data_IF_144242791542
#
_entry.id   IF_144242791542
#
_cell.length_a   1.000
_cell.length_b   1.000
_cell.length_c   1.000
_cell.angle_alpha   90.00
_cell.angle_beta   90.00
_cell.angle_gamma   90.00
#
_symmetry.space_group_name_H-M   'P 1'
#
loop_
_entity.id
_entity.type
_entity.pdbx_description
1 polymer ?
#
# COMPACT_ATOMS: atom_id res chain seq x y z
N UNK A 1 22.23 -11.79 12.00
CA UNK A 1 20.91 -12.04 12.60
C UNK A 1 20.00 -13.09 11.97
N UNK A 2 20.14 -14.10 12.54
CA UNK A 2 19.27 -15.14 12.19
C UNK A 2 18.04 -15.51 12.77
N UNK A 3 16.78 -14.94 12.10
CA UNK A 3 15.81 -14.84 12.54
C UNK A 3 15.25 -16.52 12.30
N UNK A 4 15.56 -17.53 12.45
CA UNK A 4 15.53 -18.89 12.08
C UNK A 4 14.63 -19.43 12.97
N UNK A 5 15.26 -19.04 14.45
CA UNK A 5 14.65 -19.91 15.61
C UNK A 5 13.95 -19.38 16.61
N UNK A 6 12.20 -19.32 15.93
CA UNK A 6 11.10 -18.38 16.69
C UNK A 6 10.21 -20.00 16.78
N UNK A 7 10.16 -20.95 17.51
CA UNK A 7 9.19 -22.21 17.43
C UNK A 7 8.24 -21.83 17.71
N UNK A 8 7.41 -21.08 17.05
CA UNK A 8 6.08 -20.70 17.57
C UNK A 8 5.47 -22.39 17.16
N UNK A 9 5.03 -23.03 17.89
CA UNK A 9 4.51 -24.14 17.68
C UNK A 9 2.69 -24.05 17.39
N UNK A 10 2.41 -23.27 16.48
CA UNK A 10 1.06 -22.63 15.78
C UNK A 10 0.35 -23.56 15.06
N UNK A 11 -0.50 -24.70 15.64
CA UNK A 11 -1.04 -25.35 14.43
C UNK A 11 -1.71 -24.32 13.31
N UNK A 12 -0.86 -25.60 12.05
CA UNK A 12 -0.90 -24.38 10.62
C UNK A 12 -2.71 -23.93 10.21
N UNK A 13 -3.46 -25.08 11.09
CA UNK A 13 -4.90 -24.56 10.90
C UNK A 13 -5.48 -23.17 11.09
N UNK A 14 -4.68 -22.71 12.90
CA UNK A 14 -5.12 -21.24 12.97
C UNK A 14 -4.11 -20.79 12.38
N UNK A 15 -2.91 -20.63 11.86
CA UNK A 15 -1.85 -19.46 10.87
C UNK A 15 -2.75 -18.94 9.54
N UNK A 16 -3.84 -20.45 8.85
CA UNK A 16 -4.91 -19.95 8.15
C UNK A 16 -5.81 -19.14 8.02
N UNK A 17 -6.26 -19.33 9.50
CA UNK A 17 -7.59 -18.57 9.61
C UNK A 17 -7.29 -17.20 10.03
N UNK A 18 -6.34 -17.32 11.18
CA UNK A 18 -5.31 -15.74 11.07
C UNK A 18 -5.44 -14.80 10.10
N UNK A 19 -4.93 -15.63 8.92
CA UNK A 19 -4.23 -14.59 7.84
C UNK A 19 -5.66 -14.55 6.89
N UNK A 20 -6.94 -15.13 6.83
CA UNK A 20 -7.85 -15.05 5.90
C UNK A 20 -8.43 -14.31 7.10
N UNK A 21 -8.61 -14.43 8.47
CA UNK A 21 -9.37 -13.06 8.81
C UNK A 21 -8.98 -12.00 8.66
N UNK A 22 -7.63 -11.21 8.71
CA UNK A 22 -7.24 -10.32 8.65
C UNK A 22 -7.06 -9.64 7.19
N UNK A 23 -7.16 -10.50 6.13
CA UNK A 23 -7.24 -10.08 5.17
C UNK A 23 -8.77 -9.56 4.65
N UNK A 24 -9.66 -10.29 5.13
CA UNK A 24 -11.23 -9.69 5.14
C UNK A 24 -11.33 -9.08 5.63
N UNK A 25 -10.90 -8.57 7.32
CA UNK A 25 -10.93 -7.44 7.85
C UNK A 25 -10.44 -6.47 6.99
N UNK A 26 -8.76 -6.44 6.75
CA UNK A 26 -8.31 -5.63 5.55
C UNK A 26 -9.44 -5.28 4.53
N UNK A 27 -9.91 -6.25 3.30
CA UNK A 27 -10.96 -5.62 2.81
C UNK A 27 -11.87 -4.71 3.02
N UNK A 28 -12.46 -5.50 3.68
CA UNK A 28 -13.85 -4.38 4.73
C UNK A 28 -13.53 -3.33 4.75
N UNK A 29 -12.43 -2.86 5.39
CA UNK A 29 -11.86 -1.53 5.58
C UNK A 29 -11.57 -0.72 4.41
N UNK A 30 -11.20 -1.58 3.44
CA UNK A 30 -10.85 -1.14 1.96
C UNK A 30 -12.17 -0.56 1.44
N UNK A 31 -13.24 -1.37 1.62
CA UNK A 31 -14.31 -1.05 0.66
C UNK A 31 -15.05 0.20 1.49
N UNK A 32 -14.88 -0.04 2.90
CA UNK A 32 -15.50 1.23 3.80
C UNK A 32 -14.63 2.31 3.21
N UNK A 33 -13.48 2.63 3.34
CA UNK A 33 -12.35 3.57 2.66
C UNK A 33 -12.99 4.06 1.38
N UNK A 34 -13.17 3.02 0.42
CA UNK A 34 -13.55 3.38 -0.93
C UNK A 34 -15.04 4.06 -0.72
N UNK A 35 -16.06 3.33 0.31
CA UNK A 35 -17.36 4.26 -0.16
C UNK A 35 -17.46 5.56 0.16
N UNK A 36 -16.77 5.83 1.49
CA UNK A 36 -16.54 7.22 1.90
C UNK A 36 -15.91 7.72 0.56
N UNK A 37 -14.62 7.73 0.50
CA UNK A 37 -14.11 8.62 -0.51
C UNK A 37 -15.29 8.72 -1.68
N UNK A 38 -15.86 7.54 -2.44
CA UNK A 38 -17.11 7.86 -3.35
C UNK A 38 -18.45 8.69 -2.78
N UNK A 39 -18.52 8.57 -1.86
CA UNK A 39 -19.59 9.36 -0.90
C UNK A 39 -18.81 10.87 -1.54
N UNK A 40 -17.82 11.10 -0.48
CA UNK A 40 -17.24 12.66 -0.90
C UNK A 40 -17.15 13.29 -1.77
N UNK A 41 -16.90 12.47 -2.86
CA UNK A 41 -16.59 12.57 -4.55
C UNK A 41 -18.04 12.85 -4.77
N UNK A 42 -19.01 12.22 -4.54
CA UNK A 42 -20.78 12.70 -5.26
C UNK A 42 -21.43 13.32 -4.66
N UNK A 43 -21.54 13.40 -3.11
CA UNK A 43 -21.77 14.91 -2.27
C UNK A 43 -21.43 16.10 -2.60
N UNK A 44 -19.82 15.90 -3.27
CA UNK A 44 -19.50 17.59 -3.47
C UNK A 44 -19.75 17.20 -5.44
N UNK A 45 -20.06 16.55 -5.89
CA UNK A 45 -20.76 16.76 -7.31
C UNK A 45 -22.25 17.34 -7.32
N UNK A 46 -22.90 17.70 -6.46
CA UNK A 46 -24.26 18.18 -6.44
C UNK A 46 -23.86 19.56 -6.25
N UNK A 47 -22.91 20.12 -5.62
CA UNK A 47 -22.47 21.59 -5.11
C UNK A 47 -21.89 21.95 -5.72
N UNK A 48 -21.06 21.26 -7.06
CA UNK A 48 -20.40 21.77 -8.15
C UNK A 48 -20.72 23.43 -8.73
N UNK A 49 -21.67 23.64 -8.68
CA UNK A 49 -22.14 24.84 -9.09
C UNK A 49 -21.98 26.09 -7.85
N UNK A 50 -21.82 25.47 -6.73
CA UNK A 50 -22.34 26.55 -5.47
C UNK A 50 -21.15 26.61 -4.64
N UNK A 51 -20.26 25.24 -4.63
CA UNK A 51 -19.51 25.92 -3.51
C UNK A 51 -18.03 24.85 -3.46
N UNK A 52 -16.91 25.50 -3.37
CA UNK A 52 -15.45 24.91 -3.71
C UNK A 52 -14.73 25.12 -2.39
N UNK A 53 -14.92 24.22 -1.82
CA UNK A 53 -14.24 23.25 -0.68
C UNK A 53 -13.14 22.24 -1.11
N UNK A 54 -12.21 22.90 -1.91
CA UNK A 54 -11.39 22.28 -2.25
C UNK A 54 -9.96 22.66 -1.87
N UNK A 55 -9.57 21.94 -0.74
CA UNK A 55 -8.34 21.94 -0.16
C UNK A 55 -8.22 20.96 0.72
N UNK A 56 -9.73 20.15 1.21
CA UNK A 56 -9.20 19.21 2.32
C UNK A 56 -10.25 18.01 1.84
N UNK A 57 -11.52 18.37 1.14
CA UNK A 57 -12.24 17.35 0.78
C UNK A 57 -12.19 16.36 -0.44
N UNK A 58 -11.86 17.06 -1.08
CA UNK A 58 -11.66 16.69 -2.97
C UNK A 58 -10.29 15.91 -3.02
N UNK A 59 -9.44 16.55 -2.49
CA UNK A 59 -8.17 15.69 -1.76
C UNK A 59 -7.91 14.35 -0.62
N UNK A 60 -9.47 14.61 0.22
CA UNK A 60 -9.43 13.45 0.54
C UNK A 60 -10.08 12.65 0.46
N UNK A 61 -10.95 12.73 -0.53
CA UNK A 61 -11.65 11.74 -1.17
C UNK A 61 -11.10 10.84 -2.14
N UNK A 62 -10.30 11.77 -2.76
CA UNK A 62 -9.16 10.91 -3.65
C UNK A 62 -8.19 10.12 -3.17
N UNK A 63 -7.49 10.67 -1.95
CA UNK A 63 -6.60 9.91 -1.39
C UNK A 63 -7.40 8.61 -0.72
N UNK A 64 -8.98 8.61 0.30
CA UNK A 64 -9.81 7.17 0.38
C UNK A 64 -10.23 6.37 -0.37
N UNK A 65 -10.37 7.30 -2.18
CA UNK A 65 -10.63 6.47 -3.32
C UNK A 65 -9.39 5.31 -3.14
N UNK A 66 -8.20 5.76 -3.66
CA UNK A 66 -6.93 5.34 -4.07
C UNK A 66 -6.55 4.37 -3.06
N UNK A 67 -6.68 5.25 -1.59
CA UNK A 67 -6.11 3.81 -0.87
C UNK A 67 -6.96 2.96 -0.57
N UNK A 68 -8.27 3.12 -0.41
CA UNK A 68 -9.67 2.03 0.04
C UNK A 68 -9.23 0.76 -1.47
N UNK A 69 -9.20 1.48 -2.81
CA UNK A 69 -8.50 0.88 -4.03
C UNK A 69 -7.48 -0.41 -3.47
N UNK A 70 -6.46 0.33 -3.31
CA UNK A 70 -5.12 -0.55 -3.13
C UNK A 70 -5.39 -1.52 -1.78
N UNK A 71 -6.00 -1.24 -1.18
CA UNK A 71 -6.34 -2.20 0.23
C UNK A 71 -7.11 -3.38 -0.56
N UNK A 72 -8.06 -2.89 -0.87
CA UNK A 72 -8.98 -3.97 -1.81
C UNK A 72 -7.84 -5.05 -2.73
N UNK A 73 -7.17 -4.46 -3.58
CA UNK A 73 -6.39 -5.11 -4.74
C UNK A 73 -5.54 -5.85 -3.80
N UNK A 74 -5.09 -5.55 -2.72
CA UNK A 74 -3.76 -6.63 -1.82
C UNK A 74 -4.38 -7.40 -1.09
N UNK A 75 -5.94 -7.56 -0.29
CA UNK A 75 -6.08 -8.16 0.59
C UNK A 75 -6.82 -9.42 -0.44
N UNK A 76 -7.64 -8.91 -1.13
CA UNK A 76 -8.05 -10.19 -2.36
C UNK A 76 -6.67 -11.14 -3.13
N UNK A 77 -5.90 -10.41 -3.14
CA UNK A 77 -4.31 -10.93 -3.81
C UNK A 77 -4.08 -12.09 -2.88
N UNK A 78 -4.01 -11.22 -1.64
CA UNK A 78 -3.83 -12.43 -0.13
C UNK A 78 -4.49 -13.56 0.18
N UNK A 79 -6.24 -13.30 -0.46
CA UNK A 79 -6.97 -14.63 -0.02
C UNK A 79 -6.76 -15.42 -1.48
N UNK A 80 -7.01 -14.71 -2.25
CA UNK A 80 -6.39 -15.64 -3.63
C UNK A 80 -5.15 -16.63 -3.41
N UNK A 81 -3.62 -15.66 -2.48
CA UNK A 81 -2.57 -16.65 -2.88
C UNK A 81 -2.93 -17.99 -2.36
N UNK A 82 -3.29 -18.01 -1.28
CA UNK A 82 -4.04 -19.22 -0.68
C UNK A 82 -4.51 -19.86 -1.08
N UNK A 83 -6.19 -19.36 -1.76
CA UNK A 83 -6.51 -20.33 -2.62
C UNK A 83 -6.19 -21.19 -3.66
N UNK A 84 -5.30 -20.62 -4.52
CA UNK A 84 -4.86 -20.96 -5.45
C UNK A 84 -3.13 -21.62 -5.14
N UNK A 85 -3.00 -21.94 -3.75
CA UNK A 85 -1.64 -21.98 -3.39
C UNK A 85 -0.31 -21.67 -4.13
N UNK A 86 -0.88 -20.59 -4.81
CA UNK A 86 0.31 -19.80 -5.64
C UNK A 86 1.32 -18.88 -4.84
N UNK A 87 2.30 -19.69 -5.05
CA UNK A 87 4.06 -19.32 -4.63
C UNK A 87 4.06 -17.96 -5.04
N UNK A 88 3.90 -17.48 -6.34
CA UNK A 88 4.61 -16.02 -6.73
C UNK A 88 3.24 -15.17 -6.61
N UNK A 89 1.98 -15.43 -6.31
CA UNK A 89 0.68 -14.74 -5.90
C UNK A 89 1.25 -14.08 -4.12
N UNK A 90 1.96 -15.30 -3.79
CA UNK A 90 2.14 -15.05 -1.90
C UNK A 90 3.34 -13.83 -2.08
N UNK A 91 4.52 -14.07 -2.83
CA UNK A 91 5.55 -13.24 -2.98
C UNK A 91 5.40 -11.91 -3.41
N UNK A 92 3.85 -11.64 -4.43
CA UNK A 92 3.42 -10.32 -4.69
C UNK A 92 3.16 -9.96 -3.83
N UNK A 93 2.15 -10.37 -2.51
CA UNK A 93 1.65 -9.79 -1.79
C UNK A 93 2.49 -9.32 -0.97
N UNK A 94 3.44 -10.47 -0.23
CA UNK A 94 4.62 -9.63 0.47
C UNK A 94 5.41 -8.97 0.24
N UNK A 95 5.43 -8.56 -1.29
CA UNK A 95 6.25 -7.34 -1.46
C UNK A 95 4.85 -6.30 -1.19
N UNK A 96 3.61 -6.27 -1.55
CA UNK A 96 3.00 -5.13 -1.62
C UNK A 96 2.75 -4.70 0.10
N UNK A 97 2.75 -5.51 0.75
CA UNK A 97 2.65 -5.39 2.56
C UNK A 97 3.79 -4.52 2.82
N UNK A 98 4.95 -5.05 2.58
CA UNK A 98 6.36 -4.98 2.93
C UNK A 98 6.52 -3.39 2.05
N UNK A 99 5.68 -2.90 1.22
CA UNK A 99 5.88 -1.41 0.19
C UNK A 99 5.23 -0.49 0.92
N UNK A 100 4.07 -0.87 1.43
CA UNK A 100 2.69 -0.11 2.23
C UNK A 100 3.91 -0.13 3.43
N UNK A 101 4.13 -0.70 4.28
CA UNK A 101 5.41 -0.53 5.80
C UNK A 101 6.19 0.10 5.81
N UNK A 102 6.92 0.35 4.44
CA UNK A 102 7.90 1.23 4.06
C UNK A 102 7.47 2.60 4.18
N UNK A 103 6.23 2.97 3.45
CA UNK A 103 5.71 4.22 2.91
C UNK A 103 4.96 4.57 4.61
N UNK A 104 4.51 3.46 5.05
CA UNK A 104 3.85 4.12 6.80
C UNK A 104 4.58 4.64 6.85
N UNK A 105 5.92 3.88 7.69
CA UNK A 105 7.28 4.43 7.96
C UNK A 105 7.89 5.85 7.77
N UNK A 106 7.86 5.92 6.82
CA UNK A 106 8.24 7.31 5.92
C UNK A 106 7.40 8.22 6.35
N UNK A 107 5.99 8.03 6.35
CA UNK A 107 4.91 9.52 6.38
C UNK A 107 5.04 9.12 8.09
N UNK A 108 5.34 8.42 9.03
CA UNK A 108 5.10 8.29 10.09
C UNK A 108 6.21 9.15 10.70
N UNK A 109 7.65 9.21 10.32
CA UNK A 109 9.26 9.27 10.74
C UNK A 109 8.83 10.91 10.43
N UNK A 110 8.54 11.10 9.26
CA UNK A 110 8.16 12.74 8.55
C UNK A 110 7.43 13.44 8.99
N UNK A 111 6.26 13.00 9.64
CA UNK A 111 5.42 13.88 10.44
C UNK A 111 6.41 14.04 12.15
N UNK A 112 6.72 13.38 12.83
CA UNK A 112 7.47 13.86 14.03
C UNK A 112 8.48 14.70 13.63
N UNK A 113 9.17 13.98 12.44
CA UNK A 113 10.53 15.18 11.97
C UNK A 113 10.10 16.57 11.88
N UNK A 114 9.36 17.10 10.68
CA UNK A 114 9.24 17.76 10.00
C UNK A 114 8.10 19.02 11.18
N UNK A 115 7.24 18.35 12.45
CA UNK A 115 6.20 19.02 13.15
C UNK A 115 6.38 20.47 12.94
N UNK A 116 7.51 20.95 13.25
CA UNK A 116 7.50 22.53 13.71
C UNK A 116 7.98 23.47 12.20
N UNK A 117 8.48 22.85 11.53
CA UNK A 117 8.15 23.08 9.94
C UNK A 117 7.29 23.01 9.08
N UNK A 118 6.08 22.03 9.58
CA UNK A 118 4.83 22.02 8.93
C UNK A 118 4.18 23.30 10.03
N UNK A 119 3.97 23.09 11.32
CA UNK A 119 3.38 24.09 11.84
C UNK A 119 3.74 25.89 11.14
N UNK A 120 4.81 26.35 11.02
CA UNK A 120 5.56 27.32 10.12
C UNK A 120 4.82 27.79 8.85
N UNK A 121 4.96 26.50 8.19
CA UNK A 121 4.01 26.23 7.07
C UNK A 121 2.63 26.41 6.66
N UNK A 122 2.32 25.94 7.72
CA UNK A 122 0.22 26.12 8.12
C UNK A 122 0.13 27.32 7.92
N UNK A 123 1.36 27.80 8.78
CA UNK A 123 1.06 29.38 9.30
C UNK A 123 0.99 30.52 8.17
N UNK A 124 2.27 30.43 7.44
CA UNK A 124 2.84 31.25 5.78
C UNK A 124 1.62 30.73 5.10
N UNK A 125 0.91 29.66 4.68
CA UNK A 125 0.03 29.12 3.57
C UNK A 125 -1.56 29.90 4.26
N UNK A 126 -1.35 29.98 5.43
CA UNK A 126 -2.90 30.75 6.42
C UNK A 126 -2.65 32.04 6.01
N UNK A 127 -1.96 32.74 6.38
CA UNK A 127 -1.13 34.19 5.79
C UNK A 127 -1.52 34.59 4.46
N UNK A 128 -0.78 34.02 3.55
CA UNK A 128 -1.00 33.72 2.21
C UNK A 128 -2.29 33.73 1.43
N UNK A 129 -3.16 33.17 2.30
CA UNK A 129 -4.43 32.68 1.45
C UNK A 129 -5.27 33.91 1.80
N UNK A 130 -4.89 34.97 2.96
CA UNK A 130 -6.24 35.69 3.43
C UNK A 130 -6.10 37.04 2.36
N UNK A 131 -4.73 36.92 1.28
CA UNK A 131 -4.77 37.98 0.60
C UNK A 131 -5.11 37.42 -0.78
N UNK A 132 -5.61 36.06 -0.77
CA UNK A 132 -6.22 35.68 -2.14
C UNK A 132 -7.54 35.15 -2.59
N UNK A 133 -8.27 35.97 -3.30
CA UNK A 133 -9.92 35.56 -3.55
C UNK A 133 -9.52 33.86 -4.19
N UNK A 134 -8.86 33.40 -4.43
CA UNK A 134 -8.82 31.98 -5.31
C UNK A 134 -7.49 31.20 -5.20
N UNK A 135 -7.87 30.35 -5.53
CA UNK A 135 -6.24 29.16 -5.43
C UNK A 135 -6.46 28.44 -7.13
N UNK A 136 -5.54 28.50 -8.12
CA UNK A 136 -5.59 27.60 -9.24
C UNK A 136 -5.03 26.58 -8.90
N UNK A 137 -5.51 25.07 -8.23
CA UNK A 137 -5.26 23.75 -8.85
C UNK A 137 -4.10 23.57 -10.06
N UNK A 138 -3.27 22.67 -9.92
CA UNK A 138 -2.70 22.36 -10.73
C UNK A 138 -3.45 21.39 -12.18
N UNK A 139 -4.45 21.23 -11.34
CA UNK A 139 -5.52 20.36 -12.34
C UNK A 139 -6.30 21.50 -13.29
N UNK A 140 -6.24 23.30 -13.15
CA UNK A 140 -6.71 24.48 -13.73
C UNK A 140 -8.46 24.49 -12.71
N UNK A 141 -8.52 23.43 -11.76
CA UNK A 141 -9.78 24.72 -11.09
C UNK A 141 -9.58 25.45 -10.65
N UNK A 142 -11.02 26.40 -10.29
CA UNK A 142 -10.49 27.85 -9.28
C UNK A 142 -11.46 26.89 -8.39
N UNK A 143 -10.34 27.46 -7.04
CA UNK A 143 -11.19 27.70 -5.45
C UNK A 143 -11.27 28.86 -4.88
N UNK A 144 -12.70 28.77 -4.46
CA UNK A 144 -13.19 30.31 -3.90
C UNK A 144 -12.46 29.88 -2.32
N UNK A 145 -11.76 31.24 -1.96
CA UNK A 145 -10.94 31.21 -0.21
C UNK A 145 -11.90 31.83 0.67
N UNK A 146 -12.67 32.29 0.06
CA UNK A 146 -13.83 33.08 0.43
C UNK A 146 -14.54 32.17 1.44
N UNK A 147 -15.11 31.26 0.86
CA UNK A 147 -16.15 30.13 1.69
C UNK A 147 -15.77 29.16 2.70
N UNK A 148 -14.22 29.13 1.88
CA UNK A 148 -13.63 28.00 3.27
C UNK A 148 -13.09 28.90 4.59
N UNK A 149 -12.33 30.43 4.14
CA UNK A 149 -12.46 31.02 5.15
C UNK A 149 -13.68 31.22 6.17
N UNK A 150 -15.09 31.66 5.71
CA UNK A 150 -16.19 31.61 6.34
C UNK A 150 -15.91 30.33 6.89
N UNK A 151 -16.03 29.30 6.68
CA UNK A 151 -16.65 27.47 7.28
C UNK A 151 -15.65 27.92 8.28
N UNK A 152 -14.32 27.76 8.04
CA UNK A 152 -13.10 27.59 9.31
C UNK A 152 -12.92 28.92 10.24
N UNK A 153 -13.49 30.56 10.22
CA UNK A 153 -13.81 31.04 11.30
C UNK A 153 -15.12 30.90 11.73
N UNK A 154 -16.20 30.56 11.32
CA UNK A 154 -17.45 29.80 12.21
C UNK A 154 -17.05 28.73 13.21
N UNK A 155 -16.57 27.84 12.20
CA UNK A 155 -16.27 26.30 13.40
C UNK A 155 -14.92 26.04 14.53
N UNK A 156 -14.12 26.91 13.99
CA UNK A 156 -13.40 27.33 15.60
C UNK A 156 -13.41 28.80 15.88
N UNK A 157 -14.47 29.45 15.82
CA UNK A 157 -14.61 30.42 16.57
C UNK A 157 -13.38 31.77 16.58
N UNK A 158 -12.80 31.86 15.17
CA UNK A 158 -11.40 32.68 15.51
C UNK A 158 -11.45 33.30 14.11
N UNK A 159 -10.82 34.60 14.21
CA UNK A 159 -10.50 35.32 12.77
C UNK A 159 -9.51 35.95 12.41
N UNK A 160 -9.06 35.82 11.12
CA UNK A 160 -7.91 35.90 10.43
C UNK A 160 -6.65 35.17 10.74
N UNK A 161 -5.34 34.71 10.15
CA UNK A 161 -4.53 33.72 10.28
C UNK A 161 -3.78 33.62 12.17
N UNK A 162 -3.31 35.25 12.06
CA UNK A 162 -2.37 35.52 13.51
C UNK A 162 -3.37 36.27 14.37
N UNK A 163 -4.18 37.36 13.90
CA UNK A 163 -5.60 37.55 14.53
C UNK A 163 -6.31 38.47 13.40
N UNK A 164 -7.40 39.13 13.77
CA UNK A 164 -8.15 39.69 13.22
C UNK A 164 -7.85 41.15 12.45
N UNK A 165 -6.57 41.83 12.98
CA UNK A 165 -5.83 42.47 12.15
C UNK A 165 -5.40 42.10 10.71
N UNK A 166 -5.34 41.12 10.86
CA UNK A 166 -4.77 40.66 9.32
C UNK A 166 -5.42 40.90 8.07
N UNK A 167 -6.86 40.99 8.38
CA UNK A 167 -7.95 41.65 7.62
C UNK A 167 -7.93 42.84 6.80
N UNK A 168 -7.17 43.69 7.70
CA UNK A 168 -6.64 45.26 7.55
C UNK A 168 -5.48 45.79 6.29
N UNK A 169 -4.98 44.36 5.75
CA UNK A 169 -3.95 44.25 5.66
C UNK A 169 -4.22 43.29 3.78
N UNK A 170 -5.26 43.12 4.01
CA UNK A 170 -5.63 42.45 2.75
C UNK A 170 -6.06 42.81 2.01
N UNK A 171 -5.95 43.18 0.27
CA UNK A 171 -6.70 43.29 -0.85
C UNK A 171 -7.85 43.44 -1.08
N UNK A 172 -8.40 42.04 -0.77
CA UNK A 172 -9.71 41.10 -0.86
C UNK A 172 -10.51 41.37 -0.04
N UNK A 173 -10.40 42.38 1.15
CA UNK A 173 -11.50 42.46 2.00
C UNK A 173 -12.10 43.86 2.46
N UNK A 174 -13.42 43.83 2.50
CA UNK A 174 -13.71 45.64 2.66
C UNK A 174 -12.88 46.72 4.00
N UNK A 175 -12.64 47.70 3.77
CA UNK A 175 -11.82 48.75 4.81
C UNK A 175 -12.35 49.20 5.48
N UNK A 176 -13.73 48.79 5.62
CA UNK A 176 -14.58 49.35 6.98
C UNK A 176 -15.01 48.22 7.66
N UNK A 177 -14.19 47.82 9.14
CA UNK A 177 -14.24 46.81 10.23
C UNK A 177 -15.85 46.42 10.36
N UNK A 178 -17.24 47.38 9.79
CA UNK A 178 -18.40 47.35 10.25
C UNK A 178 -19.31 46.48 9.07
N UNK A 179 -18.39 46.00 8.21
CA UNK A 179 -18.61 45.58 6.82
C UNK A 179 -17.91 44.02 6.57
N UNK A 180 -17.35 43.86 8.11
CA UNK A 180 -16.69 42.27 8.03
C UNK A 180 -17.95 41.77 8.42
N UNK A 181 -18.62 40.91 7.69
CA UNK A 181 -19.80 39.68 7.39
C UNK A 181 -19.27 38.98 8.24
N UNK A 182 -17.99 38.41 7.95
CA UNK A 182 -17.29 36.71 7.71
C UNK A 182 -16.26 36.35 8.62
N UNK A 183 -15.71 37.31 9.60
CA UNK A 183 -15.13 37.34 10.69
C UNK A 183 -16.04 36.66 11.92
N UNK A 184 -17.10 36.01 11.81
CA UNK A 184 -17.79 35.45 12.73
C UNK A 184 -18.56 36.55 13.97
N UNK A 185 -19.55 37.05 12.84
CA UNK A 185 -19.83 38.30 14.20
C UNK A 185 -20.66 37.20 15.28
N UNK A 186 -20.89 38.05 16.63
CA UNK A 186 -21.11 37.38 17.85
C UNK A 186 -22.46 37.01 17.42
N UNK A 187 -23.46 36.17 17.57
CA UNK A 187 -24.99 36.21 17.64
C UNK A 187 -25.99 37.07 18.52
N UNK A 188 -25.31 37.95 19.46
CA UNK A 188 -25.76 38.12 20.71
C UNK A 188 -25.74 40.11 20.89
N UNK A 189 -24.42 40.58 20.03
CA UNK A 189 -24.80 42.19 19.34
C UNK A 189 -24.27 42.43 18.45
N UNK A 190 -24.22 41.77 17.36
CA UNK A 190 -24.24 42.17 15.96
C UNK A 190 -22.31 42.83 16.05
N UNK A 191 -21.75 43.17 16.46
CA UNK A 191 -20.35 43.98 16.67
C UNK A 191 -19.38 43.86 17.38
N UNK A 192 -19.44 42.80 17.84
CA UNK A 192 -18.28 41.97 18.44
C UNK A 192 -17.51 40.59 17.33
N UNK A 193 -16.14 40.81 16.88
CA UNK A 193 -15.92 39.90 15.92
C UNK A 193 -15.35 38.81 16.98
N UNK A 194 -14.90 37.87 16.77
CA UNK A 194 -13.14 37.48 17.28
C UNK A 194 -12.14 37.62 17.62
N UNK A 195 -11.67 37.78 18.20
CA UNK A 195 -10.03 38.98 18.35
C UNK A 195 -8.91 37.73 18.36
N UNK A 196 -9.51 36.52 18.10
CA UNK A 196 -8.36 35.89 18.59
C UNK A 196 -8.24 34.68 17.31
N UNK A 197 -6.46 34.68 16.03
CA UNK A 197 -6.38 34.58 15.31
C UNK A 197 -6.95 32.95 15.02
N UNK A 198 -6.96 32.24 13.79
CA UNK A 198 -7.83 30.82 13.63
C UNK A 198 -6.03 30.02 13.45
N UNK A 199 -4.88 30.30 13.19
CA UNK A 199 -3.79 29.46 13.34
C UNK A 199 -3.52 29.19 14.80
N UNK A 200 -3.36 29.47 15.90
CA UNK A 200 -3.19 28.90 17.18
C UNK A 200 -4.37 27.85 17.43
N UNK A 201 -5.74 28.01 17.09
CA UNK A 201 -6.79 27.26 17.74
C UNK A 201 -6.56 26.40 16.56
N UNK A 202 -6.38 26.43 15.08
CA UNK A 202 -6.14 25.65 14.13
C UNK A 202 -5.25 24.68 14.61
N UNK A 203 -3.96 24.73 14.93
CA UNK A 203 -3.10 24.25 15.30
C UNK A 203 -3.21 23.25 16.39
N UNK A 204 -3.38 23.56 17.47
CA UNK A 204 -4.00 23.03 18.63
C UNK A 204 -5.03 21.77 18.27
N UNK A 205 -5.98 22.19 17.43
CA UNK A 205 -7.21 21.38 17.00
C UNK A 205 -6.64 20.22 16.10
N UNK A 206 -5.79 20.70 15.07
CA UNK A 206 -4.73 19.71 14.38
C UNK A 206 -3.69 18.38 15.09
N UNK A 207 -2.75 19.17 15.58
CA UNK A 207 -2.00 18.18 16.57
C UNK A 207 -2.78 17.51 17.59
N UNK A 208 -4.22 17.78 18.49
CA UNK A 208 -5.02 17.25 18.98
C UNK A 208 -5.39 16.04 17.97
N UNK A 209 -5.84 15.78 16.80
CA UNK A 209 -6.03 14.83 15.80
C UNK A 209 -5.55 14.03 15.15
N UNK A 210 -4.31 14.87 15.14
CA UNK A 210 -2.66 13.91 14.48
C UNK A 210 -2.12 13.25 15.77
N UNK A 211 -2.18 13.18 17.01
CA UNK A 211 -2.08 12.38 18.42
C UNK A 211 -3.09 10.80 18.19
N UNK A 212 -4.32 11.08 17.86
CA UNK A 212 -5.07 10.05 17.58
C UNK A 212 -4.95 8.94 16.20
N UNK A 213 -4.39 10.11 15.26
CA UNK A 213 -4.21 9.36 13.74
C UNK A 213 -2.74 8.76 14.29
N UNK A 214 -1.53 9.24 14.69
CA UNK A 214 -0.63 8.14 15.25
C UNK A 214 -0.74 7.14 15.86
N UNK A 215 -1.42 7.05 17.02
CA UNK A 215 -1.64 5.69 17.65
C UNK A 215 -2.37 5.02 16.53
N UNK A 216 -3.75 5.41 15.64
CA UNK A 216 -3.64 4.19 14.50
C UNK A 216 -2.99 3.72 13.83
N UNK A 217 -2.30 4.38 13.14
CA UNK A 217 -0.61 4.42 12.47
C UNK A 217 0.29 3.24 13.20
N UNK A 218 0.50 3.36 14.22
CA UNK A 218 1.44 2.66 14.93
C UNK A 218 0.93 1.52 15.06
N UNK A 219 -0.79 0.93 15.04
CA UNK A 219 -1.04 -0.06 15.06
C UNK A 219 -1.37 -1.09 14.08
N UNK A 220 -1.50 0.05 13.08
CA UNK A 220 -1.95 -0.56 11.76
C UNK A 220 -0.39 -1.31 11.39
N UNK A 221 1.01 -0.47 11.68
CA UNK A 221 2.20 -1.13 11.51
C UNK A 221 2.37 -2.22 12.20
N UNK A 222 1.94 -2.78 13.43
CA UNK A 222 2.02 -3.27 14.15
C UNK A 222 1.53 -4.79 13.00
N UNK A 223 0.28 -4.80 12.86
CA UNK A 223 -0.49 -6.03 12.55
C UNK A 223 -0.30 -5.99 11.17
N UNK A 224 0.63 -4.92 10.04
CA UNK A 224 1.46 -5.10 8.78
C UNK A 224 2.43 -6.14 8.81
N UNK A 225 3.33 -5.63 10.07
CA UNK A 225 4.22 -6.63 10.30
C UNK A 225 3.81 -8.27 10.97
N UNK A 226 2.66 -8.29 11.67
CA UNK A 226 2.12 -9.97 12.00
C UNK A 226 1.64 -10.34 10.75
N UNK A 227 1.06 -9.97 10.14
CA UNK A 227 0.69 -10.78 9.09
C UNK A 227 1.70 -10.77 7.47
N UNK A 228 2.75 -10.02 7.79
CA UNK A 228 3.82 -10.31 7.30
C UNK A 228 4.81 -11.34 7.34
N UNK A 229 4.72 -11.47 9.07
CA UNK A 229 5.34 -13.09 9.66
C UNK A 229 4.99 -14.19 9.25
N UNK A 230 3.34 -13.99 9.51
CA UNK A 230 2.24 -15.04 9.15
C UNK A 230 2.47 -15.67 7.23
N UNK A 231 2.39 -14.49 6.73
CA UNK A 231 2.52 -15.01 5.34
C UNK A 231 3.85 -15.72 5.15
N UNK A 232 5.21 -14.87 5.26
CA UNK A 232 6.58 -15.54 5.33
C UNK A 232 6.75 -17.28 5.87
N UNK A 233 5.65 -16.99 7.15
CA UNK A 233 5.48 -18.82 7.21
C UNK A 233 5.16 -19.47 6.43
N UNK A 234 3.85 -19.36 6.18
CA UNK A 234 2.79 -20.02 5.04
C UNK A 234 3.17 -19.94 3.68
N UNK A 235 4.49 -19.00 2.97
CA UNK A 235 5.21 -19.35 1.74
C UNK A 235 6.07 -19.94 2.15
N UNK A 236 7.35 -20.31 3.57
CA UNK A 236 8.37 -21.47 3.96
C UNK A 236 7.76 -22.86 3.78
N UNK A 237 5.92 -23.15 4.62
CA UNK A 237 5.52 -24.12 4.48
C UNK A 237 5.28 -24.55 3.11
N UNK A 238 4.63 -23.66 1.69
CA UNK A 238 3.94 -23.82 0.42
C UNK A 238 5.66 -24.37 0.00
N UNK A 239 6.76 -23.23 0.34
CA UNK A 239 7.98 -23.83 -0.40
C UNK A 239 8.83 -25.35 0.36
N UNK A 240 8.71 -25.93 0.88
CA UNK A 240 8.82 -26.72 1.61
C UNK A 240 8.21 -28.26 1.11
N UNK A 241 6.70 -28.11 0.80
CA UNK A 241 6.13 -28.90 -0.05
C UNK A 241 6.24 -29.13 -1.37
N UNK A 242 6.59 -27.76 -2.11
CA UNK A 242 6.76 -28.15 -3.09
C UNK A 242 7.84 -28.95 -3.61
N UNK A 243 9.45 -28.38 -2.98
CA UNK A 243 10.47 -29.49 -2.81
C UNK A 243 10.42 -30.33 -2.57
N UNK A 244 9.55 -30.97 -1.67
CA UNK A 244 9.79 -32.27 -1.40
C UNK A 244 8.94 -33.11 -2.68
N UNK A 245 7.46 -32.31 -3.13
CA UNK A 245 7.38 -33.06 -4.02
C UNK A 245 7.82 -32.86 -5.39
N UNK A 246 8.58 -32.14 -5.74
CA UNK A 246 10.06 -32.13 -6.65
C UNK A 246 10.60 -33.52 -6.36
N UNK A 247 11.39 -33.16 -5.17
CA UNK A 247 12.10 -34.58 -5.29
C UNK A 247 11.36 -35.89 -4.99
N UNK A 248 10.48 -36.30 -5.03
CA UNK A 248 9.76 -37.04 -4.79
C UNK A 248 9.42 -37.51 -6.39
N UNK A 249 8.97 -36.61 -6.99
CA UNK A 249 8.94 -36.96 -8.34
C UNK A 249 10.30 -37.32 -9.32
N UNK A 250 11.11 -36.76 -9.11
CA UNK A 250 12.92 -36.70 -9.69
C UNK A 250 13.29 -38.37 -8.97
N UNK A 251 12.55 -38.85 -7.87
CA UNK A 251 13.09 -40.12 -6.99
C UNK A 251 12.27 -41.11 -8.32
N UNK A 252 10.94 -40.58 -8.21
CA UNK A 252 10.49 -41.77 -9.22
C UNK A 252 10.59 -41.90 -10.71
N UNK A 253 11.07 -40.99 -11.18
CA UNK A 253 11.30 -41.20 -12.82
C UNK A 253 13.11 -41.64 -12.89
N UNK A 254 14.31 -41.73 -11.70
CA UNK A 254 15.39 -42.23 -11.66
C UNK A 254 15.20 -44.19 -11.37
N UNK A 255 13.74 -44.20 -10.79
CA UNK A 255 13.29 -45.66 -10.05
C UNK A 255 13.07 -46.20 -11.74
N UNK A 256 12.24 -45.54 -12.87
CA UNK A 256 11.32 -45.90 -13.80
C UNK A 256 12.90 -46.29 -15.17
N UNK A 257 13.56 -45.26 -15.27
CA UNK A 257 14.77 -45.28 -15.84
C UNK A 257 15.64 -46.88 -15.59
N UNK A 258 15.69 -46.87 -14.18
CA UNK A 258 16.53 -48.13 -13.74
C UNK A 258 15.54 -49.43 -13.66
N UNK A 259 14.94 -49.27 -13.63
CA UNK A 259 13.59 -50.74 -13.96
C UNK A 259 13.50 -51.42 -15.33
N UNK A 260 13.53 -49.58 -16.94
CA UNK A 260 13.42 -50.04 -18.28
C UNK A 260 14.93 -50.63 -18.96
N UNK A 261 15.91 -50.09 -18.02
CA UNK A 261 17.33 -50.76 -18.67
C UNK A 261 17.59 -52.16 -18.01
N UNK A 262 17.01 -52.70 -16.83
CA UNK A 262 16.54 -54.11 -16.38
C UNK A 262 16.00 -54.32 -16.84
N UNK A 263 14.82 -54.61 -18.17
CA UNK A 263 14.02 -55.33 -18.41
C UNK A 263 14.99 -55.31 -20.03
N UNK A 264 15.69 -54.52 -20.62
CA UNK A 264 16.63 -54.63 -21.72
C UNK A 264 17.67 -55.38 -21.67
N UNK A 265 18.47 -55.52 -20.34
CA UNK A 265 19.58 -56.39 -20.65
C UNK A 265 19.42 -57.62 -20.71
N UNK A 266 18.13 -58.42 -20.20
CA UNK A 266 18.02 -60.02 -20.81
C UNK A 266 17.84 -60.11 -22.44
N UNK A 267 17.78 -59.49 -23.01
CA UNK A 267 17.52 -59.23 -24.56
C UNK A 267 18.74 -58.88 -25.26
N UNK A 268 19.14 -57.91 -24.60
CA UNK A 268 20.76 -57.62 -25.87
C UNK A 268 22.05 -58.87 -25.50
N UNK A 269 21.59 -59.58 -24.02
CA UNK A 269 22.36 -60.65 -24.06
C UNK A 269 22.07 -62.07 -24.75
N UNK A 270 21.26 -62.12 -25.72
CA UNK A 270 20.78 -63.04 -26.32
C UNK A 270 21.33 -62.54 -27.86
N UNK A 271 21.37 -61.33 -28.45
CA UNK A 271 21.58 -60.66 -29.50
C UNK A 271 23.49 -61.05 -29.67
N UNK A 272 23.82 -60.56 -28.41
CA UNK A 272 25.16 -60.91 -28.55
C UNK A 272 26.18 -62.44 -28.83
N UNK A 273 25.00 -63.35 -28.00
CA UNK A 273 25.68 -64.89 -28.09
C UNK A 273 25.45 -65.17 -29.19
N UNK A 274 24.64 -64.63 -30.41
CA UNK A 274 24.20 -64.84 -31.40
C UNK A 274 24.96 -64.87 -32.74
N UNK A 275 25.94 -63.28 -32.71
CA UNK A 275 27.01 -63.28 -33.26
C UNK A 275 28.56 -63.82 -33.04
N UNK A 276 28.52 -64.08 -31.89
CA UNK A 276 30.07 -64.54 -31.55
C UNK A 276 30.23 -65.92 -32.26
N UNK A 277 29.45 -66.67 -32.83
CA UNK A 277 29.31 -68.27 -33.47
C UNK A 277 29.94 -68.08 -34.77
N UNK A 278 29.82 -66.62 -35.24
CA UNK A 278 30.29 -66.75 -36.88
C UNK A 278 30.85 -65.09 -37.65
N UNK A 279 32.24 -65.38 -36.94
CA UNK A 279 33.30 -64.61 -38.14
C UNK A 279 34.74 -64.65 -37.66
N UNK A 280 35.46 -65.72 -37.67
CA UNK A 280 37.20 -65.91 -38.22
C UNK A 280 36.67 -65.15 -39.66
N UNK A 281 38.00 -64.38 -39.93
CA UNK A 281 38.18 -63.56 -40.60
C UNK A 281 37.83 -62.51 -41.27
N UNK A 282 38.33 -60.87 -41.54
CA UNK A 282 39.28 -60.48 -42.26
C UNK A 282 39.57 -58.89 -41.79
N UNK A 283 41.14 -58.78 -41.86
CA UNK A 283 41.62 -57.56 -41.83
C UNK A 283 41.38 -56.23 -41.48
N UNK A 284 42.15 -55.24 -41.08
CA UNK A 284 42.57 -54.01 -41.07
C UNK A 284 41.85 -52.75 -40.75
N UNK A 285 41.62 -51.53 -40.82
CA UNK A 285 42.63 -51.02 -40.18
C UNK A 285 42.18 -49.53 -39.19
N UNK A 286 43.39 -49.25 -38.24
CA UNK A 286 43.06 -47.94 -37.82
C UNK A 286 42.64 -46.13 -38.16
N UNK A 287 43.06 -45.62 -37.24
CA UNK A 287 41.83 -44.45 -36.32
C UNK A 287 41.24 -43.33 -36.54
N UNK A 288 40.82 -42.83 -35.84
CA UNK A 288 40.56 -41.54 -35.52
C UNK A 288 39.10 -41.11 -34.81
N UNK A 289 38.33 -40.12 -33.94
CA UNK A 289 39.08 -39.39 -33.43
C UNK A 289 37.77 -38.25 -32.00
N UNK A 290 38.29 -38.47 -31.32
CA UNK A 290 37.47 -37.29 -30.42
C UNK A 290 37.32 -36.04 -31.30
N UNK A 291 35.72 -35.50 -29.98
CA UNK A 291 35.89 -33.95 -29.79
C UNK A 291 34.28 -33.88 -30.06
N UNK A 292 33.72 -33.23 -28.55
CA UNK A 292 33.05 -32.25 -28.74
C UNK A 292 31.65 -31.61 -28.68
N UNK A 293 30.95 -31.47 -28.26
CA UNK A 293 30.22 -30.25 -27.97
C UNK A 293 28.27 -30.45 -28.58
N UNK A 294 27.41 -30.12 -27.92
CA UNK A 294 26.63 -28.99 -28.31
C UNK A 294 25.63 -28.64 -26.99
N UNK A 295 26.01 -27.31 -26.87
CA UNK A 295 24.70 -26.30 -25.79
C UNK A 295 23.76 -26.14 -27.45
N UNK A 296 22.93 -25.96 -26.80
CA UNK A 296 22.03 -24.27 -27.87
C UNK A 296 20.33 -24.78 -27.14
N UNK A 297 20.09 -23.70 -25.99
CA UNK A 297 19.46 -22.31 -26.61
C UNK A 297 18.09 -22.59 -26.87
N UNK A 298 17.02 -21.58 -25.66
CA UNK A 298 16.00 -21.34 -25.87
C UNK A 298 15.51 -20.21 -25.17
N UNK A 299 14.92 -19.28 -26.53
CA UNK A 299 14.46 -18.08 -26.27
C UNK A 299 13.12 -17.50 -25.67
#
# INVERSE_FOLDING_TARGET
>A
MSLSNFPIGWNSTVKLYLFIFANCAFLACGVASLAVGVWLYTDRNDFIELTPSSFSALSAAGLCCFTGATVCIISVVGCTAVWIEGRFLMYTYMGFVLLLGIVHTVTGTTGLFYKDSAREHVRLDLLKNINATHVMTRIGRKIDLSLTWDHLQRSLKCCGADGYEDWFYSTQWPRNVTDMTNCGKVPDDGSHFYRQGCYPVFIEWLFHHIVVVNWVSIILIIAEFLVLAISYVMLREMTDVNHKNYKRCSRRQIVEEANEQLQLSPLDRVGDASQETDQTHVYSTHPGTVSDAMSIDSR
#
